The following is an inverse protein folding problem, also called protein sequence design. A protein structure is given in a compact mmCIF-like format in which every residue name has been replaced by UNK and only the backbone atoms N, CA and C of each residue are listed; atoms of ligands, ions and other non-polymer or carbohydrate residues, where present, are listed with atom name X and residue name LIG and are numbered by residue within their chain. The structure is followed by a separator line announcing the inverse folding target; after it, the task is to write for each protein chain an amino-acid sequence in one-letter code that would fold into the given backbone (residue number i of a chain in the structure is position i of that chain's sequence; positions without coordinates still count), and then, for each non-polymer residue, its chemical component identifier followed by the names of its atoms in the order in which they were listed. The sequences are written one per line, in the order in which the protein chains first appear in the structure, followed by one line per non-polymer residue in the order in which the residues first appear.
data_IF_913526413242
#
_entry.id   IF_913526413242
#
_cell.length_a   1.000
_cell.length_b   1.000
_cell.length_c   1.000
_cell.angle_alpha   90.00
_cell.angle_beta   90.00
_cell.angle_gamma   90.00
#
_symmetry.space_group_name_H-M   'P 1'
#
loop_
_entity.id
_entity.type
_entity.pdbx_description
1 polymer ?
#
# COMPACT_ATOMS: atom_id res chain seq x y z
N UNK A 1 -5.84 6.95 23.39
CA UNK A 1 -4.62 6.16 22.88
C UNK A 1 -4.45 6.70 21.64
N UNK A 2 -3.34 6.85 21.18
CA UNK A 2 -2.91 7.74 19.94
C UNK A 2 -1.29 7.46 19.74
N UNK A 3 -0.49 7.03 20.73
CA UNK A 3 0.66 6.62 20.94
C UNK A 3 1.64 5.34 19.58
N UNK A 4 1.03 4.64 19.34
CA UNK A 4 1.12 3.13 19.15
C UNK A 4 1.37 3.46 17.92
N UNK A 5 0.54 4.82 17.00
CA UNK A 5 0.73 4.69 14.95
C UNK A 5 1.34 5.84 15.24
N UNK A 6 2.01 6.76 16.07
CA UNK A 6 2.95 7.76 15.55
C UNK A 6 4.68 7.52 15.42
N UNK A 7 4.58 8.35 13.85
CA UNK A 7 6.28 7.77 13.72
C UNK A 7 6.76 9.39 13.34
N UNK A 8 7.69 10.01 13.97
CA UNK A 8 8.18 11.21 13.50
C UNK A 8 9.53 11.37 12.66
N UNK A 9 9.86 10.04 12.02
CA UNK A 9 11.08 9.59 10.99
C UNK A 9 10.10 9.69 9.20
N UNK A 10 9.13 9.95 9.44
CA UNK A 10 8.45 9.77 7.80
C UNK A 10 8.13 11.53 7.50
N UNK A 11 8.72 11.60 6.92
CA UNK A 11 8.34 12.62 6.06
C UNK A 11 7.09 13.91 5.41
N UNK A 12 6.94 14.75 5.18
CA UNK A 12 5.21 15.13 4.51
C UNK A 12 6.00 14.67 3.27
N UNK A 13 4.81 14.05 2.47
CA UNK A 13 4.47 14.02 0.83
C UNK A 13 4.84 14.91 0.28
N UNK A 14 5.64 14.28 -0.67
CA UNK A 14 6.42 14.60 -1.79
C UNK A 14 6.05 15.55 -2.78
N UNK A 15 4.33 15.53 -2.84
CA UNK A 15 3.57 16.55 -3.88
C UNK A 15 2.13 16.82 -3.04
N UNK A 16 1.58 17.23 -3.27
CA UNK A 16 -0.06 17.30 -2.92
C UNK A 16 -0.41 17.41 -1.47
N UNK A 17 -1.66 17.71 -1.40
CA UNK A 17 -1.83 17.59 0.55
C UNK A 17 -3.25 16.14 0.37
N UNK A 18 -2.64 14.87 0.44
CA UNK A 18 -3.40 13.79 0.31
C UNK A 18 -4.04 13.97 1.71
N UNK A 19 -5.25 12.93 1.00
CA UNK A 19 -5.96 12.69 2.35
C UNK A 19 -5.66 11.55 3.57
N UNK A 20 -5.38 11.85 4.62
CA UNK A 20 -4.07 11.43 5.96
C UNK A 20 -3.06 12.51 5.88
N UNK A 21 -3.11 13.70 5.37
CA UNK A 21 -2.28 13.99 5.89
C UNK A 21 -2.94 16.11 6.14
N UNK A 22 -2.36 16.55 7.04
CA UNK A 22 -2.64 18.02 7.06
C UNK A 22 -1.11 18.77 8.12
N UNK A 23 -0.48 19.79 7.24
CA UNK A 23 0.31 20.56 8.09
C UNK A 23 -0.01 21.13 8.93
N UNK A 24 -0.94 21.47 9.99
CA UNK A 24 -1.09 21.90 11.13
C UNK A 24 -0.89 20.74 12.20
N UNK A 25 -0.83 19.36 11.28
CA UNK A 25 -0.24 18.41 12.52
C UNK A 25 1.23 18.35 12.67
N UNK A 26 1.56 18.62 14.61
CA UNK A 26 3.27 18.46 14.36
C UNK A 26 3.05 16.88 14.46
N UNK A 27 2.06 15.84 15.38
CA UNK A 27 2.95 14.75 15.10
C UNK A 27 3.39 13.98 13.44
N UNK A 28 4.09 13.11 13.56
CA UNK A 28 4.11 12.08 12.21
C UNK A 28 4.42 13.23 11.00
N UNK A 29 4.56 14.52 11.46
CA UNK A 29 4.85 15.31 10.34
C UNK A 29 3.96 15.84 9.62
N UNK A 30 2.79 15.52 9.95
CA UNK A 30 2.01 16.28 9.73
C UNK A 30 0.22 14.83 8.91
N UNK A 31 0.36 13.62 9.06
CA UNK A 31 0.07 12.63 9.08
C UNK A 31 -0.58 12.20 10.12
N UNK A 32 -1.33 12.07 9.84
CA UNK A 32 -2.71 11.49 10.79
C UNK A 32 -2.24 10.38 11.65
N UNK A 33 -1.57 9.15 11.18
CA UNK A 33 -0.77 8.03 11.57
C UNK A 33 0.64 7.47 11.13
N UNK A 34 1.52 7.76 11.75
CA UNK A 34 2.87 7.91 10.80
C UNK A 34 3.36 6.53 10.39
N UNK A 35 3.18 5.62 11.18
CA UNK A 35 3.15 4.41 11.14
C UNK A 35 2.61 3.62 9.78
N UNK A 36 1.44 4.17 9.41
CA UNK A 36 0.22 3.93 8.01
C UNK A 36 1.52 4.78 7.47
N UNK A 37 1.75 5.65 6.76
CA UNK A 37 2.25 6.36 6.12
C UNK A 37 4.02 5.36 5.64
N UNK A 38 4.66 5.19 7.04
CA UNK A 38 5.83 4.22 6.51
C UNK A 38 5.34 2.69 6.16
N UNK A 39 4.40 2.34 6.14
CA UNK A 39 4.32 1.03 5.60
C UNK A 39 4.05 1.26 4.16
N UNK A 40 3.09 2.47 3.91
CA UNK A 40 2.67 2.64 2.63
C UNK A 40 4.00 3.01 1.62
N UNK A 41 5.19 4.08 2.57
CA UNK A 41 6.25 3.98 1.29
C UNK A 41 7.23 2.70 1.49
N UNK A 42 7.06 1.63 2.40
CA UNK A 42 8.28 0.70 2.25
C UNK A 42 7.40 -0.58 1.73
N UNK A 43 5.97 -0.64 1.63
CA UNK A 43 5.49 -1.38 0.75
C UNK A 43 4.82 -1.15 -0.97
N UNK A 44 5.33 -0.10 -0.93
CA UNK A 44 5.09 0.43 -2.51
C UNK A 44 6.24 0.48 -3.14
N UNK A 45 7.14 0.80 -2.28
CA UNK A 45 8.63 0.71 -3.28
C UNK A 45 9.22 -0.67 -3.18
N UNK A 46 8.45 -1.98 -2.53
CA UNK A 46 8.99 -3.18 -2.05
C UNK A 46 8.16 -4.05 -3.76
N UNK A 47 6.74 -3.54 -3.65
CA UNK A 47 6.41 -3.89 -4.89
C UNK A 47 6.33 -3.14 -6.13
N UNK A 48 7.14 -2.55 -6.07
CA UNK A 48 7.68 -1.20 -7.44
C UNK A 48 9.19 -2.08 -7.88
N UNK A 49 9.55 -3.08 -7.22
CA UNK A 49 10.69 -3.49 -7.18
C UNK A 49 10.54 -5.17 -7.55
N UNK A 50 9.06 -5.65 -8.00
CA UNK A 50 8.94 -7.03 -7.63
C UNK A 50 8.68 -8.03 -6.67
N UNK A 51 9.38 -7.25 -5.37
CA UNK A 51 9.55 -7.87 -3.79
C UNK A 51 8.00 -7.88 -2.95
N UNK A 52 7.04 -8.69 -3.90
CA UNK A 52 5.93 -8.63 -3.44
C UNK A 52 5.34 -9.38 -2.24
N UNK A 53 5.81 -10.30 -1.67
CA UNK A 53 5.54 -11.17 -0.32
C UNK A 53 6.05 -10.19 0.72
N UNK A 54 7.22 -8.92 0.65
CA UNK A 54 7.77 -8.09 1.93
C UNK A 54 7.15 -7.14 1.86
N UNK A 55 6.30 -6.72 0.24
CA UNK A 55 5.07 -5.42 0.52
C UNK A 55 4.21 -5.84 0.95
N UNK A 56 3.65 -7.42 1.09
CA UNK A 56 2.59 -7.88 1.66
C UNK A 56 2.49 -7.69 3.24
N UNK A 57 4.19 -8.27 3.67
CA UNK A 57 4.48 -7.65 4.70
C UNK A 57 4.30 -6.56 5.76
N UNK A 58 4.63 -5.44 5.19
CA UNK A 58 4.63 -4.15 5.32
C UNK A 58 3.21 -3.88 5.51
N UNK A 59 2.18 -4.32 4.77
CA UNK A 59 0.70 -3.49 4.87
C UNK A 59 0.09 -4.59 5.77
N UNK A 60 0.35 -5.69 5.98
CA UNK A 60 -0.38 -6.72 6.72
C UNK A 60 0.06 -6.62 8.27
N UNK A 61 1.58 -5.92 8.54
CA UNK A 61 1.74 -5.93 9.92
C UNK A 61 1.45 -4.25 10.37
N UNK A 62 1.25 -3.83 9.54
CA UNK A 62 0.27 -2.45 9.96
C UNK A 62 -1.03 -2.53 10.01
N UNK A 63 -1.75 -3.53 8.98
CA UNK A 63 -3.13 -3.20 8.85
C UNK A 63 -3.51 -3.97 10.63
N UNK A 64 -2.71 -4.93 11.29
CA UNK A 64 -3.54 -5.05 12.38
C UNK A 64 -3.49 -4.03 13.93
N UNK A 65 -3.10 -2.66 13.54
CA UNK A 65 -2.84 -1.62 14.60
C UNK A 65 -4.66 -1.14 14.44
N UNK A 66 -5.70 -1.42 13.03
CA UNK A 66 -6.63 -1.04 13.11
C UNK A 66 -7.88 -1.61 13.42
N UNK A 67 -8.29 -1.30 14.32
CA UNK A 67 -9.89 -2.07 14.66
C UNK A 67 -10.34 -2.30 12.92
N UNK A 68 -11.83 -2.87 12.80
CA UNK A 68 -12.41 -3.28 11.74
C UNK A 68 -13.58 -2.09 11.76
N UNK A 69 -13.44 -1.86 10.47
CA UNK A 69 -14.52 -1.16 9.54
C UNK A 69 -13.60 0.58 9.64
N UNK A 70 -12.54 0.99 9.75
CA UNK A 70 -12.27 2.23 9.51
C UNK A 70 -11.55 2.35 8.26
N UNK A 71 -11.65 3.87 7.97
CA UNK A 71 -10.87 3.65 6.55
C UNK A 71 -9.14 3.11 6.07
N UNK A 72 -8.38 3.53 7.22
CA UNK A 72 -7.34 2.73 7.20
C UNK A 72 -7.01 1.15 7.33
N UNK A 73 -7.92 0.67 8.43
CA UNK A 73 -7.92 -0.90 7.91
C UNK A 73 -8.69 -1.23 6.41
N UNK A 74 -9.67 -0.57 5.91
CA UNK A 74 -9.94 -1.25 4.98
C UNK A 74 -9.27 -0.85 3.63
N UNK A 75 -8.52 0.32 3.70
CA UNK A 75 -7.08 0.51 2.83
C UNK A 75 -6.12 -0.38 2.88
N UNK A 76 -5.51 -0.92 3.97
CA UNK A 76 -4.69 -1.97 4.37
C UNK A 76 -4.77 -2.99 3.65
N UNK A 77 -6.23 -3.35 4.30
CA UNK A 77 -6.42 -5.11 3.87
C UNK A 77 -6.30 -4.98 2.24
N UNK A 78 -6.92 -3.72 1.93
CA UNK A 78 -7.16 -3.70 -0.30
C UNK A 78 -5.51 -3.83 -0.73
N UNK A 79 -4.57 -2.65 0.09
CA UNK A 79 -2.82 -3.29 -0.13
C UNK A 79 -2.75 -4.66 -0.14
N UNK A 80 -2.77 -5.59 1.24
CA UNK A 80 -2.25 -6.74 1.44
C UNK A 80 -2.92 -7.59 0.29
N UNK A 81 -4.25 -7.24 0.02
CA UNK A 81 -4.85 -8.13 -1.05
C UNK A 81 -3.82 -7.63 -2.66
N UNK A 82 -4.19 -6.53 -3.06
CA UNK A 82 -3.08 -6.22 -4.21
C UNK A 82 -1.61 -7.11 -4.55
N UNK A 83 -0.78 -6.86 -3.20
CA UNK A 83 0.55 -7.51 -3.07
C UNK A 83 0.69 -8.64 -3.20
N UNK A 84 -0.12 -9.65 -2.28
CA UNK A 84 -0.89 -11.13 -2.22
C UNK A 84 -1.17 -11.70 -3.85
N UNK A 85 -1.87 -11.08 -5.11
CA UNK A 85 -2.49 -11.04 -5.87
C UNK A 85 -1.39 -11.35 -6.61
N UNK A 86 -0.31 -10.10 -6.78
CA UNK A 86 0.93 -9.95 -7.63
C UNK A 86 1.90 -11.22 -7.24
N UNK A 87 1.99 -11.80 -6.31
CA UNK A 87 2.82 -12.48 -5.68
C UNK A 87 2.14 -13.91 -6.23
N UNK A 88 1.26 -14.26 -6.07
CA UNK A 88 0.20 -15.11 -6.69
C UNK A 88 0.62 -15.46 -8.23
N UNK A 89 0.30 -14.28 -8.86
CA UNK A 89 0.92 -14.31 -10.38
C UNK A 89 2.27 -14.72 -10.61
N UNK A 90 3.09 -13.91 -10.06
CA UNK A 90 4.58 -14.05 -10.38
C UNK A 90 5.62 -15.32 -9.80
N UNK A 91 5.26 -15.66 -8.75
CA UNK A 91 5.57 -16.50 -7.95
C UNK A 91 5.26 -18.00 -8.12
N UNK A 92 3.96 -18.17 -8.68
CA UNK A 92 3.56 -19.28 -8.59
C UNK A 92 2.41 -19.45 -9.93
N UNK A 93 2.53 -18.62 -10.12
CA UNK A 93 1.79 -18.03 -12.13
C UNK A 93 0.47 -19.12 -11.61
N UNK A 94 -0.23 -18.31 -10.55
CA UNK A 94 -1.61 -18.85 -10.02
C UNK A 94 -2.75 -17.58 -10.47
N UNK A 95 -3.31 -17.41 -11.98
CA UNK A 95 -4.12 -16.28 -12.07
C UNK A 95 -5.21 -16.80 -11.52
N UNK A 96 -5.75 -17.57 -10.76
CA UNK A 96 -6.94 -17.70 -10.36
C UNK A 96 -6.77 -17.25 -8.52
N UNK A 97 -6.30 -17.68 -8.25
CA UNK A 97 -5.65 -17.04 -6.72
C UNK A 97 -5.46 -15.59 -7.00
N UNK A 98 -4.52 -14.99 -7.85
CA UNK A 98 -4.41 -13.42 -8.61
C UNK A 98 -6.26 -12.65 -8.39
N UNK A 99 -6.56 -13.64 -9.38
CA UNK A 99 -8.33 -12.93 -9.51
C UNK A 99 -8.94 -12.42 -8.12
N UNK A 100 -8.90 -14.27 -7.62
CA UNK A 100 -9.98 -13.88 -6.52
C UNK A 100 -9.40 -12.86 -5.19
N UNK A 101 -8.13 -13.13 -5.25
CA UNK A 101 -7.09 -11.62 -4.06
C UNK A 101 -7.83 -10.55 -4.94
N UNK A 102 -7.53 -9.86 -5.63
CA UNK A 102 -7.98 -8.75 -6.52
C UNK A 102 -9.46 -8.27 -6.99
N UNK A 103 -9.97 -9.25 -7.05
CA UNK A 103 -11.94 -8.67 -6.38
C UNK A 103 -12.01 -8.58 -5.24
N UNK A 104 -11.21 -9.11 -4.04
CA UNK A 104 -11.41 -8.67 -2.87
C UNK A 104 -11.23 -7.79 -2.17
N UNK A 105 -9.83 -6.64 -3.29
CA UNK A 105 -8.67 -5.53 -3.35
C UNK A 105 -9.83 -4.34 -3.65
N UNK A 106 -10.84 -4.65 -4.76
CA UNK A 106 -11.25 -4.15 -5.17
C UNK A 106 -12.70 -3.77 -4.31
N UNK A 107 -12.74 -4.49 -3.16
CA UNK A 107 -14.21 -4.07 -2.87
C UNK A 107 -14.14 -3.70 -1.46
N UNK A 108 -12.53 -4.01 -1.02
CA UNK A 108 -12.12 -3.02 0.15
C UNK A 108 -11.95 -1.43 0.08
N UNK A 109 -10.71 -1.50 -1.41
CA UNK A 109 -10.66 -0.07 -1.69
C UNK A 109 -12.32 0.82 -2.78
N UNK A 110 -13.23 0.37 -2.44
CA UNK A 110 -14.35 1.09 -3.03
C UNK A 110 -14.83 2.66 -2.84
N UNK A 111 -14.71 2.63 -1.02
CA UNK A 111 -14.70 3.79 -0.81
C UNK A 111 -13.46 4.42 0.34
N UNK A 112 -12.25 4.10 -0.05
CA UNK A 112 -10.59 4.64 -0.42
C UNK A 112 -10.77 5.75 -0.46
N UNK A 113 -10.23 7.01 -0.41
CA UNK A 113 -10.42 8.58 -0.93
C UNK A 113 -9.20 8.29 -1.86
N UNK A 114 -9.23 8.81 -2.89
CA UNK A 114 -8.60 8.81 -4.24
C UNK A 114 -7.18 8.53 -4.12
N UNK A 115 -6.55 9.65 -3.28
CA UNK A 115 -5.43 10.04 -2.82
C UNK A 115 -4.61 9.58 -1.59
N UNK A 116 -4.95 8.59 -0.50
CA UNK A 116 -5.30 7.91 0.00
C UNK A 116 -3.85 7.87 0.91
N UNK A 117 -3.07 8.61 1.37
CA UNK A 117 -1.92 8.78 2.19
C UNK A 117 -0.53 8.82 1.06
N UNK A 118 -1.03 9.11 -0.35
CA UNK A 118 -0.65 9.49 -1.10
C UNK A 118 -0.14 8.62 -2.43
N UNK A 119 -0.96 7.26 -2.07
CA UNK A 119 -1.32 6.64 -2.85
C UNK A 119 -2.73 6.84 -4.36
N UNK A 120 -2.25 6.73 -5.53
CA UNK A 120 -3.05 6.52 -6.62
C UNK A 120 -3.57 5.47 -6.63
N UNK A 121 -5.53 5.59 -5.91
CA UNK A 121 -6.11 4.44 -6.15
C UNK A 121 -7.40 4.33 -6.67
N UNK A 122 -7.84 5.15 -7.65
CA UNK A 122 -7.67 5.40 -9.03
C UNK A 122 -7.40 4.28 -10.24
N UNK A 123 -5.67 4.24 -10.10
CA UNK A 123 -4.89 3.87 -11.03
C UNK A 123 -4.62 2.63 -10.46
N UNK A 124 -4.93 2.19 -8.97
CA UNK A 124 -4.35 0.61 -8.52
C UNK A 124 -5.54 0.11 -8.59
N UNK A 125 -6.97 0.61 -9.01
CA UNK A 125 -8.40 -0.24 -8.99
C UNK A 125 -8.58 -0.22 -10.71
N UNK A 126 -8.46 0.45 -10.97
CA UNK A 126 -7.77 0.17 -12.88
C UNK A 126 -7.19 -0.60 -13.19
N UNK A 127 -5.74 -0.80 -13.18
CA UNK A 127 -5.17 -1.87 -13.27
C UNK A 127 -5.72 -3.15 -12.67
N UNK A 128 -5.82 -3.31 -11.40
CA UNK A 128 -6.37 -4.49 -10.49
C UNK A 128 -7.85 -5.29 -11.52
N UNK A 129 -8.53 -4.20 -12.24
CA UNK A 129 -9.87 -4.75 -12.93
C UNK A 129 -9.02 -5.38 -14.47
N UNK A 130 -8.12 -4.44 -14.93
CA UNK A 130 -7.65 -4.72 -16.13
C UNK A 130 -7.30 -6.21 -15.84
N UNK A 131 -6.25 -6.59 -14.88
CA UNK A 131 -6.01 -8.02 -14.47
C UNK A 131 -6.60 -8.80 -14.66
N UNK A 132 -7.90 -8.68 -14.03
CA UNK A 132 -8.81 -9.43 -14.40
C UNK A 132 -9.34 -10.23 -15.91
N UNK A 133 -8.78 -9.62 -16.54
CA UNK A 133 -9.44 -9.72 -18.14
C UNK A 133 -7.79 -10.20 -18.65
N UNK A 134 -6.63 -9.53 -18.24
CA UNK A 134 -5.65 -9.76 -19.14
C UNK A 134 -4.54 -9.52 -17.92
N UNK A 135 -4.01 -10.95 -17.10
CA UNK A 135 -2.87 -10.68 -15.87
C UNK A 135 -1.12 -10.36 -16.61
N UNK A 136 -1.02 -9.55 -17.85
CA UNK A 136 0.51 -8.80 -18.37
C UNK A 136 -0.08 -7.68 -18.16
N UNK A 137 -1.15 -6.38 -17.88
CA UNK A 137 -1.19 -5.74 -17.62
C UNK A 137 -0.08 -5.04 -16.02
N UNK A 138 0.08 -6.23 -15.38
CA UNK A 138 0.81 -6.12 -14.30
C UNK A 138 2.28 -5.60 -14.33
N UNK A 139 3.29 -6.81 -16.07
CA UNK A 139 4.50 -6.88 -16.04
C UNK A 139 4.88 -5.99 -16.04
N UNK A 140 4.52 -4.29 -16.37
CA UNK A 140 5.28 -3.00 -16.43
C UNK A 140 4.33 -2.68 -15.46
N UNK A 141 3.85 -2.66 -14.46
CA UNK A 141 2.82 -1.98 -13.25
C UNK A 141 3.69 -1.67 -12.36
N UNK A 142 3.79 0.15 -12.27
CA UNK A 142 4.31 0.08 -10.80
C UNK A 142 3.41 0.89 -9.75
N UNK A 143 3.35 0.73 -8.84
CA UNK A 143 2.32 1.68 -8.12
C UNK A 143 2.55 2.87 -7.86
N UNK A 144 1.55 4.01 -8.20
CA UNK A 144 2.19 5.26 -7.73
C UNK A 144 1.90 6.10 -6.54
N UNK A 145 3.29 6.68 -6.19
CA UNK A 145 3.02 7.41 -4.79
C UNK A 145 3.37 8.54 -4.78
N UNK A 146 2.76 9.44 -4.50
CA UNK A 146 3.05 10.94 -4.51
C UNK A 146 3.23 11.70 -5.86
N UNK A 147 2.85 11.01 -6.78
CA UNK A 147 3.04 11.43 -8.15
C UNK A 147 4.43 10.86 -9.06
N UNK A 148 4.92 9.80 -8.28
CA UNK A 148 5.95 9.57 -8.81
C UNK A 148 5.81 7.95 -8.27
N UNK A 149 6.94 6.84 -8.88
CA UNK A 149 7.23 5.51 -8.67
C UNK A 149 8.30 5.13 -7.89
N UNK A 150 8.18 5.45 -6.43
CA UNK A 150 9.15 5.19 -5.65
C UNK A 150 9.77 3.41 -5.85
N UNK A 151 11.48 3.39 -5.87
CA UNK A 151 11.52 2.10 -5.99
C UNK A 151 12.28 1.58 -4.81
N UNK A 152 12.63 0.52 -4.36
CA UNK A 152 12.98 -0.21 -3.14
C UNK A 152 14.43 0.49 -2.70
N UNK A 153 15.24 0.59 -1.48
CA UNK A 153 16.31 1.22 -1.43
C UNK A 153 16.87 -0.61 -0.14
N UNK A 154 18.03 -0.21 0.26
CA UNK A 154 18.07 -0.95 1.26
C UNK A 154 17.38 -0.38 2.71
N UNK A 155 17.20 0.55 2.91
CA UNK A 155 16.04 0.62 4.07
C UNK A 155 15.34 -0.04 4.00
N UNK A 156 14.00 0.14 2.85
CA UNK A 156 13.03 -0.69 2.62
C UNK A 156 12.98 -2.37 2.92
N UNK A 157 14.31 -2.91 2.45
CA UNK A 157 14.39 -4.47 2.23
C UNK A 157 14.75 -4.91 4.00
N UNK A 158 15.42 -3.67 4.44
CA UNK A 158 15.79 -4.05 6.43
C UNK A 158 14.26 -3.34 6.97
N UNK A 159 13.55 -2.68 6.38
CA UNK A 159 12.36 -3.28 7.47
C UNK A 159 11.32 -4.17 7.55
N UNK A 160 11.44 -4.63 6.27
CA UNK A 160 10.92 -5.94 5.79
C UNK A 160 11.45 -7.15 6.65
N UNK A 161 12.29 -7.31 6.73
CA UNK A 161 12.82 -8.04 7.30
C UNK A 161 12.75 -7.96 9.03
N UNK A 162 12.37 -6.87 9.49
CA UNK A 162 12.78 -6.65 10.66
C UNK A 162 11.10 -7.21 11.30
N UNK A 163 10.02 -7.43 9.96
CA UNK A 163 8.77 -7.94 10.08
C UNK A 163 7.98 -9.54 10.34
N UNK A 164 9.64 -9.89 10.09
CA UNK A 164 9.33 -11.93 9.56
C UNK A 164 10.37 -12.14 10.85
#
# INVERSE_FOLDING_TARGET
MRDHTRDDTVGPPISGNPAGWNEGRAASNGWEHGTLRRAVIHGISLYNVGEFHDAHDCFEAEWYNYGRGSTESTFLHGMVQVAAGAYKHFDFEDDGGMSSLFQTALQYLENVPSDFYGVDIPDVKSTLEDALDDPSVLHDWQIKLDGTHPEASEIDLEYARELE
#
